data_IF_640133375832
#
_entry.id   IF_640133375832
#
_cell.length_a   1.000
_cell.length_b   1.000
_cell.length_c   1.000
_cell.angle_alpha   90.00
_cell.angle_beta   90.00
_cell.angle_gamma   90.00
#
_symmetry.space_group_name_H-M   'P 1'
#
loop_
_entity.id
_entity.type
_entity.pdbx_description
1 polymer ?
#
# COMPACT_ATOMS: atom_id res chain seq x y z
N UNK A 1 20.28 17.22 6.27
CA UNK A 1 20.29 16.68 5.27
C UNK A 1 20.99 15.21 6.09
N UNK A 2 20.50 13.91 5.78
CA UNK A 2 21.05 12.71 6.03
C UNK A 2 22.09 12.61 5.31
N UNK A 3 23.19 11.36 5.47
CA UNK A 3 24.19 10.74 4.70
C UNK A 3 23.62 10.23 3.77
N UNK A 4 25.36 10.36 2.68
CA UNK A 4 24.50 9.82 1.46
C UNK A 4 24.63 8.23 1.83
N UNK A 5 25.36 8.01 2.81
CA UNK A 5 25.63 6.04 3.46
C UNK A 5 23.88 5.75 3.58
N UNK A 6 23.56 6.22 3.81
CA UNK A 6 21.60 5.81 4.06
C UNK A 6 21.49 5.08 3.20
N UNK A 7 21.23 3.75 3.73
CA UNK A 7 20.42 2.64 2.81
C UNK A 7 18.89 2.36 3.48
N UNK A 8 18.89 2.57 4.32
CA UNK A 8 17.32 2.12 5.43
C UNK A 8 17.06 3.54 6.23
N UNK A 9 15.82 4.12 5.90
CA UNK A 9 15.44 5.19 6.21
C UNK A 9 14.15 4.46 6.84
N UNK A 10 14.05 5.21 7.87
CA UNK A 10 12.52 5.00 8.76
C UNK A 10 12.26 6.37 9.06
N UNK A 11 11.16 6.73 8.98
CA UNK A 11 10.43 7.89 9.24
C UNK A 11 9.09 7.26 9.83
N UNK A 12 9.24 7.56 11.10
CA UNK A 12 7.72 7.46 12.25
C UNK A 12 7.34 8.59 13.11
N UNK A 13 6.25 8.58 13.07
CA UNK A 13 5.74 9.68 13.84
C UNK A 13 5.77 10.69 13.96
N UNK A 14 6.66 11.30 12.80
CA UNK A 14 7.24 12.54 12.99
C UNK A 14 6.16 13.84 11.90
N UNK A 15 6.85 14.97 11.71
CA UNK A 15 6.29 16.06 11.05
C UNK A 15 7.28 16.55 10.37
N UNK A 16 7.32 16.33 8.75
CA UNK A 16 8.48 16.97 7.74
C UNK A 16 8.20 18.44 7.10
N UNK A 17 7.13 19.43 8.23
CA UNK A 17 6.96 20.74 8.11
C UNK A 17 7.77 21.62 7.63
N UNK A 18 8.01 21.98 6.46
CA UNK A 18 9.04 22.87 5.72
C UNK A 18 10.22 22.14 5.34
N UNK A 19 10.28 20.83 5.27
CA UNK A 19 10.57 19.62 4.59
C UNK A 19 9.74 18.88 3.59
N UNK A 20 10.87 18.37 2.56
CA UNK A 20 10.07 17.40 1.32
C UNK A 20 11.30 16.15 1.88
N UNK A 21 10.53 14.94 1.93
CA UNK A 21 11.29 13.67 2.23
C UNK A 21 12.51 13.61 0.87
N UNK A 22 12.21 14.14 -0.09
CA UNK A 22 13.54 13.87 -1.44
C UNK A 22 14.10 14.98 -0.22
N UNK A 23 14.30 16.41 -0.16
CA UNK A 23 15.04 17.42 0.58
C UNK A 23 15.67 16.50 1.97
N UNK A 24 15.69 15.31 2.68
CA UNK A 24 16.22 14.82 3.61
C UNK A 24 17.45 14.06 2.94
N UNK A 25 17.49 13.98 1.82
CA UNK A 25 18.44 12.86 1.30
C UNK A 25 19.33 13.47 0.58
N UNK A 26 20.51 13.13 1.00
CA UNK A 26 21.75 13.64 0.41
C UNK A 26 22.20 13.66 -1.25
N UNK A 27 22.69 14.04 -2.09
CA UNK A 27 23.50 13.41 -3.14
C UNK A 27 24.10 12.54 -3.25
N UNK A 28 23.87 11.54 -4.09
CA UNK A 28 24.29 9.92 -4.17
C UNK A 28 23.72 9.04 -3.13
N UNK A 29 22.51 9.50 -2.49
CA UNK A 29 22.45 8.64 -1.23
C UNK A 29 21.79 7.48 -2.65
N UNK A 30 21.63 6.43 -2.25
CA UNK A 30 21.27 4.83 -2.75
C UNK A 30 20.39 4.41 -1.34
N UNK A 31 19.38 4.83 -1.28
CA UNK A 31 18.65 3.89 -0.70
C UNK A 31 17.78 2.81 -1.30
N UNK A 32 17.98 1.75 -0.21
CA UNK A 32 17.30 0.56 -0.55
C UNK A 32 15.67 0.40 0.21
N UNK A 33 15.36 0.56 1.07
CA UNK A 33 14.39 0.74 1.70
C UNK A 33 13.93 1.80 2.70
N UNK A 34 12.66 2.27 2.50
CA UNK A 34 11.87 3.31 2.95
C UNK A 34 10.40 2.62 3.98
N UNK A 35 10.76 3.34 4.91
CA UNK A 35 9.44 3.50 5.52
C UNK A 35 8.97 4.85 6.46
N UNK A 36 7.34 5.19 5.70
CA UNK A 36 7.18 5.87 6.22
C UNK A 36 5.45 5.38 7.59
N UNK A 37 5.64 5.79 8.18
CA UNK A 37 4.86 5.50 9.43
C UNK A 37 4.69 6.49 10.05
N UNK A 38 3.16 7.39 9.66
CA UNK A 38 2.18 8.26 9.95
C UNK A 38 3.29 9.80 10.03
N UNK A 39 4.09 9.96 9.17
CA UNK A 39 4.47 11.12 8.91
C UNK A 39 3.70 12.13 8.08
N UNK A 40 4.34 13.24 8.92
CA UNK A 40 2.47 14.44 8.22
C UNK A 40 3.91 15.34 7.61
N UNK A 41 3.57 15.90 6.19
CA UNK A 41 3.77 16.53 5.09
C UNK A 41 5.52 16.02 5.30
N UNK A 42 5.96 16.62 4.40
CA UNK A 42 7.01 15.77 3.12
C UNK A 42 7.24 15.94 1.85
N UNK A 43 5.90 16.12 0.77
CA UNK A 43 6.09 16.79 -0.18
C UNK A 43 6.76 17.52 0.21
N UNK A 44 7.19 18.28 -1.93
CA UNK A 44 7.51 19.31 -2.42
C UNK A 44 6.45 20.12 -2.13
N UNK A 45 6.55 21.44 -1.54
CA UNK A 45 5.87 22.46 -1.24
C UNK A 45 6.20 23.45 -2.68
N UNK A 46 4.70 23.57 -2.73
CA UNK A 46 5.09 24.82 -4.16
C UNK A 46 4.41 25.93 -3.69
N UNK A 47 4.84 27.19 -4.29
CA UNK A 47 4.25 28.19 -3.95
C UNK A 47 3.21 28.65 -5.13
N UNK A 48 2.22 29.67 -4.54
CA UNK A 48 0.82 30.03 -5.11
C UNK A 48 1.42 30.96 -6.59
N UNK A 49 2.35 31.62 -6.67
CA UNK A 49 2.59 32.20 -7.58
C UNK A 49 4.30 32.06 -8.30
N UNK A 50 4.09 31.82 -9.91
CA UNK A 50 5.68 31.54 -10.54
C UNK A 50 5.93 32.68 -11.25
N UNK A 51 5.96 33.86 -10.11
CA UNK A 51 7.49 34.82 -10.73
C UNK A 51 8.46 34.17 -10.36
N UNK A 52 9.51 34.80 -10.81
CA UNK A 52 10.86 34.81 -11.01
C UNK A 52 11.49 34.39 -9.41
N UNK A 53 11.11 35.47 -8.85
CA UNK A 53 11.50 35.47 -7.35
C UNK A 53 10.97 34.51 -6.54
N UNK A 54 9.84 33.97 -6.95
CA UNK A 54 9.30 32.95 -5.64
C UNK A 54 9.98 31.50 -6.38
N UNK A 55 10.72 31.70 -7.73
CA UNK A 55 10.87 29.92 -8.37
C UNK A 55 12.00 30.33 -8.11
N UNK A 56 13.10 31.44 -8.00
CA UNK A 56 14.38 31.45 -6.95
C UNK A 56 14.34 30.87 -5.76
N UNK A 57 13.52 31.34 -4.94
CA UNK A 57 13.01 30.60 -3.25
C UNK A 57 13.32 29.69 -3.40
N UNK A 58 12.24 28.55 -4.27
CA UNK A 58 12.13 28.19 -4.11
C UNK A 58 12.83 26.69 -4.79
N UNK A 59 13.85 27.06 -5.43
CA UNK A 59 15.24 26.97 -5.96
C UNK A 59 16.21 26.70 -4.33
N UNK A 60 16.36 27.67 -4.18
CA UNK A 60 17.24 27.77 -2.85
C UNK A 60 16.44 26.84 -1.65
N UNK A 61 15.44 26.34 -1.00
CA UNK A 61 14.34 26.00 -0.44
C UNK A 61 14.76 24.61 -0.63
N UNK A 62 14.85 23.97 -1.92
CA UNK A 62 14.95 22.82 -2.38
C UNK A 62 16.31 22.80 -2.64
N UNK A 63 17.46 23.17 -2.73
CA UNK A 63 18.79 23.12 -2.95
C UNK A 63 18.89 22.93 -4.33
N UNK A 64 18.36 23.59 -5.28
CA UNK A 64 18.64 23.23 -6.84
C UNK A 64 19.65 23.93 -7.49
N UNK A 65 20.17 25.16 -6.96
CA UNK A 65 21.14 25.49 -7.28
C UNK A 65 22.45 25.37 -6.81
N UNK A 66 22.38 24.40 -5.74
CA UNK A 66 23.64 23.99 -4.91
C UNK A 66 23.88 22.51 -5.05
N UNK A 67 24.02 22.26 -3.93
CA UNK A 67 24.72 19.96 -4.42
C UNK A 67 23.86 19.47 -4.97
N UNK A 68 22.42 20.00 -5.55
CA UNK A 68 21.61 18.54 -6.26
C UNK A 68 21.84 18.66 -7.38
N UNK A 69 22.36 20.24 -7.75
CA UNK A 69 22.30 20.33 -9.09
C UNK A 69 22.60 19.33 -10.29
N UNK A 70 23.56 18.85 -9.75
CA UNK A 70 24.30 17.90 -11.04
C UNK A 70 23.39 16.27 -10.80
N UNK A 71 22.70 15.65 -9.73
CA UNK A 71 22.08 14.49 -9.46
C UNK A 71 20.63 15.09 -10.06
N UNK A 72 20.04 16.12 -10.37
CA UNK A 72 18.82 16.47 -11.09
C UNK A 72 19.20 16.69 -12.29
N UNK A 73 20.31 17.03 -12.80
CA UNK A 73 20.71 16.80 -14.32
C UNK A 73 20.80 15.17 -14.79
N UNK A 74 21.67 14.50 -13.81
CA UNK A 74 21.67 13.28 -13.72
C UNK A 74 21.45 12.15 -12.77
N UNK A 75 20.17 12.11 -12.85
CA UNK A 75 19.69 11.03 -11.55
C UNK A 75 20.22 9.66 -11.64
N UNK A 76 21.24 9.47 -10.20
CA UNK A 76 21.11 8.11 -10.24
C UNK A 76 20.38 6.81 -10.78
N UNK A 77 21.21 5.86 -10.87
CA UNK A 77 20.24 4.64 -11.00
C UNK A 77 19.20 4.54 -9.30
N UNK A 78 17.69 3.92 -10.06
CA UNK A 78 16.86 3.68 -9.00
C UNK A 78 17.80 2.58 -7.81
N UNK A 79 17.74 2.54 -6.83
CA UNK A 79 18.14 1.73 -5.69
C UNK A 79 17.13 1.57 -4.72
N UNK A 80 15.87 1.88 -4.62
CA UNK A 80 14.86 1.85 -3.37
C UNK A 80 13.44 0.21 -4.25
N UNK A 81 14.16 -0.15 -3.14
CA UNK A 81 13.82 -2.08 -3.42
C UNK A 81 12.76 -2.38 -2.29
N UNK A 82 12.86 -1.83 -1.26
CA UNK A 82 11.40 -1.56 -0.58
C UNK A 82 10.67 -0.45 0.02
N UNK A 83 9.40 -0.67 -0.20
CA UNK A 83 8.83 0.57 0.52
C UNK A 83 7.68 0.19 1.45
N UNK A 84 7.48 0.58 2.54
CA UNK A 84 6.80 0.42 3.57
C UNK A 84 5.59 2.30 3.90
N UNK A 85 4.29 2.17 3.37
CA UNK A 85 3.74 3.66 4.05
C UNK A 85 2.64 3.08 4.48
N UNK A 86 2.06 4.01 5.45
CA UNK A 86 1.33 3.33 6.90
C UNK A 86 0.54 4.79 7.36
N UNK A 87 -0.43 4.91 6.94
CA UNK A 87 -1.19 6.13 7.50
C UNK A 87 -2.32 5.83 8.14
N UNK A 88 -2.58 4.50 8.55
CA UNK A 88 -3.55 4.18 9.53
C UNK A 88 -3.54 5.30 10.43
N UNK A 89 -5.27 5.70 10.36
CA UNK A 89 -5.37 6.20 11.62
C UNK A 89 -5.88 5.50 13.17
N UNK A 90 -5.53 5.49 14.10
CA UNK A 90 -4.98 4.70 15.49
C UNK A 90 -6.92 3.97 15.49
N UNK A 91 -7.43 2.97 15.28
CA UNK A 91 -8.94 3.00 16.22
C UNK A 91 -9.19 1.16 16.57
N UNK A 92 -8.06 1.10 17.64
CA UNK A 92 -7.84 0.13 18.03
C UNK A 92 -9.22 -1.02 18.17
N UNK A 93 -10.15 -0.46 18.22
CA UNK A 93 -11.72 -1.22 18.48
C UNK A 93 -12.63 -1.13 17.84
N UNK A 94 -12.74 -1.08 16.50
CA UNK A 94 -13.71 -1.31 15.22
C UNK A 94 -14.98 -0.30 15.65
N UNK A 95 -14.46 1.01 16.37
CA UNK A 95 -15.55 1.94 16.44
C UNK A 95 -14.81 3.36 16.42
N UNK A 96 -15.04 4.40 15.88
CA UNK A 96 -15.10 5.61 16.09
C UNK A 96 -16.12 5.87 17.33
N UNK A 97 -15.59 5.46 18.55
CA UNK A 97 -16.24 6.27 19.50
C UNK A 97 -15.64 7.76 19.57
N UNK A 98 -16.95 8.65 19.27
CA UNK A 98 -17.17 9.77 19.03
C UNK A 98 -17.00 10.35 20.25
N UNK A 99 -16.39 10.36 21.23
CA UNK A 99 -15.91 11.53 22.12
C UNK A 99 -14.92 12.66 21.47
N UNK A 100 -15.43 13.22 21.59
CA UNK A 100 -14.94 14.86 21.28
C UNK A 100 -13.65 15.02 21.63
N UNK A 101 -12.73 14.55 20.94
CA UNK A 101 -10.91 15.46 20.55
C UNK A 101 -10.55 15.15 19.10
N UNK A 102 -11.42 15.84 17.98
CA UNK A 102 -11.06 15.90 16.79
C UNK A 102 -10.01 17.36 16.55
N UNK A 103 -8.46 17.13 17.30
CA UNK A 103 -7.40 18.05 17.05
C UNK A 103 -6.27 16.86 16.00
N UNK A 104 -6.22 15.60 15.56
CA UNK A 104 -5.11 15.15 15.29
C UNK A 104 -5.28 13.85 14.37
N UNK A 105 -6.62 14.52 13.53
CA UNK A 105 -6.98 13.88 11.76
C UNK A 105 -5.91 14.72 11.08
N UNK A 106 -4.67 14.32 10.98
CA UNK A 106 -3.82 14.77 9.09
C UNK A 106 -4.85 15.35 8.20
N UNK A 107 -4.13 16.20 8.14
CA UNK A 107 -5.21 16.60 6.74
C UNK A 107 -4.86 15.78 5.68
N UNK A 108 -5.54 14.91 5.03
CA UNK A 108 -6.27 13.91 4.12
C UNK A 108 -5.31 14.35 3.04
N UNK A 109 -5.67 15.99 2.90
CA UNK A 109 -4.71 16.12 1.46
C UNK A 109 -3.19 16.41 1.91
N UNK A 110 -2.52 16.25 2.26
CA UNK A 110 -1.39 16.44 3.05
C UNK A 110 -0.70 15.10 2.45
N UNK A 111 -1.60 14.10 3.26
CA UNK A 111 -0.84 12.66 2.73
C UNK A 111 -1.15 12.09 0.79
N UNK A 112 -2.53 13.21 0.61
CA UNK A 112 -2.39 12.99 -0.85
C UNK A 112 -1.56 13.39 -1.93
N UNK A 113 -0.79 14.58 -1.14
CA UNK A 113 0.26 14.96 -1.90
C UNK A 113 1.44 14.21 -1.90
N UNK A 114 1.63 13.84 -0.60
CA UNK A 114 2.62 13.10 -0.61
C UNK A 114 3.14 11.95 -1.33
N UNK A 115 1.71 10.95 -1.87
CA UNK A 115 1.62 9.94 -2.84
C UNK A 115 1.51 10.28 -4.07
N UNK A 116 0.91 11.45 -3.95
CA UNK A 116 0.82 12.13 -5.45
C UNK A 116 2.07 12.13 -5.93
N UNK A 117 2.77 12.53 -5.56
CA UNK A 117 4.86 12.97 -5.66
C UNK A 117 5.19 11.30 -5.96
N UNK A 118 4.92 10.83 -4.28
CA UNK A 118 5.91 9.21 -4.40
C UNK A 118 5.71 8.30 -5.71
N UNK A 119 4.28 8.71 -6.14
CA UNK A 119 3.68 7.75 -7.45
C UNK A 119 3.97 8.27 -8.52
N UNK A 120 4.21 9.96 -8.48
CA UNK A 120 4.67 9.94 -9.98
C UNK A 120 3.15 10.41 -10.71
N UNK A 121 2.51 10.76 -9.85
CA UNK A 121 0.68 11.57 -10.55
C UNK A 121 0.92 12.40 -11.50
N UNK A 122 0.64 12.46 -12.51
CA UNK A 122 1.05 13.49 -13.25
C UNK A 122 0.76 14.98 -13.27
N UNK A 123 -0.59 15.23 -11.91
CA UNK A 123 -0.94 16.09 -11.27
C UNK A 123 0.02 17.05 -10.43
N UNK A 124 0.81 15.96 -9.84
CA UNK A 124 1.81 16.46 -9.23
C UNK A 124 2.81 16.95 -10.04
N UNK A 125 3.18 16.13 -10.80
CA UNK A 125 4.49 15.98 -11.98
C UNK A 125 4.07 17.50 -12.95
N UNK A 126 2.57 17.98 -12.88
CA UNK A 126 2.70 19.51 -13.82
C UNK A 126 2.89 20.43 -12.44
N UNK A 127 2.16 20.19 -11.47
CA UNK A 127 2.80 21.26 -10.40
C UNK A 127 3.83 21.84 -9.99
N UNK A 128 4.83 20.71 -10.20
CA UNK A 128 6.42 21.15 -9.79
C UNK A 128 7.18 21.62 -11.11
N UNK A 129 6.45 21.41 -12.64
CA UNK A 129 6.77 21.74 -13.44
C UNK A 129 7.65 22.82 -13.71
N UNK A 130 6.30 24.06 -13.34
CA UNK A 130 7.13 25.14 -13.76
C UNK A 130 8.03 25.92 -12.86
N UNK A 131 8.95 25.02 -11.79
CA UNK A 131 9.93 25.40 -10.83
C UNK A 131 11.04 24.32 -12.00
N UNK A 132 10.86 23.33 -12.79
CA UNK A 132 11.84 22.87 -12.95
C UNK A 132 12.65 23.49 -14.40
N UNK A 133 13.99 23.32 -14.41
CA UNK A 133 14.29 23.49 -15.76
C UNK A 133 14.42 22.64 -16.49
N UNK A 134 14.23 22.57 -18.07
CA UNK A 134 13.74 21.69 -18.79
C UNK A 134 14.86 20.24 -19.02
N UNK A 135 16.06 20.47 -18.47
CA UNK A 135 17.01 19.78 -18.33
C UNK A 135 17.03 18.87 -17.30
N UNK A 136 16.44 19.37 -16.06
CA UNK A 136 16.37 18.39 -14.51
C UNK A 136 14.82 17.79 -14.74
N UNK A 137 14.86 16.31 -13.80
CA UNK A 137 14.30 15.39 -13.53
C UNK A 137 13.64 15.17 -11.80
N UNK A 138 12.22 15.51 -11.55
CA UNK A 138 12.10 15.19 -10.34
C UNK A 138 11.10 14.10 -10.21
N UNK A 139 10.70 13.16 -9.31
CA UNK A 139 11.96 13.30 -8.27
C UNK A 139 13.20 12.62 -8.00
N UNK A 140 14.22 12.58 -7.93
CA UNK A 140 15.47 12.76 -7.57
C UNK A 140 15.79 11.02 -7.77
N UNK A 141 15.24 10.80 -6.14
CA UNK A 141 16.19 9.27 -5.55
C UNK A 141 14.71 8.58 -5.67
N UNK A 142 13.77 8.58 -5.71
CA UNK A 142 12.19 8.01 -5.24
C UNK A 142 11.66 7.17 -6.66
N UNK A 143 12.65 7.12 -7.40
CA UNK A 143 12.45 5.98 -8.82
C UNK A 143 11.62 4.53 -8.25
N UNK A 144 10.47 4.18 -8.59
CA UNK A 144 10.18 3.02 -8.22
C UNK A 144 10.35 1.71 -9.04
N UNK A 145 11.07 1.88 -10.01
CA UNK A 145 11.65 0.88 -11.19
C UNK A 145 12.44 -0.07 -10.56
N UNK A 146 12.78 -0.15 -9.64
CA UNK A 146 13.62 -1.30 -9.02
C UNK A 146 12.71 -1.60 -7.45
N UNK A 147 11.65 -1.50 -7.67
CA UNK A 147 11.11 -1.41 -6.28
C UNK A 147 10.84 -2.98 -6.20
N UNK A 148 10.96 -4.03 -4.94
CA UNK A 148 10.41 -5.36 -4.88
C UNK A 148 9.04 -5.49 -4.51
N UNK A 149 9.44 -4.86 -3.10
CA UNK A 149 8.35 -5.14 -1.79
C UNK A 149 7.62 -3.35 -1.73
N UNK A 150 6.16 -3.92 -1.67
CA UNK A 150 5.57 -2.51 -1.43
C UNK A 150 4.19 -2.82 -0.34
N UNK A 151 4.50 -2.29 0.66
CA UNK A 151 3.15 -2.51 1.94
C UNK A 151 2.97 -1.47 1.44
N UNK A 152 1.53 -1.53 2.11
CA UNK A 152 0.59 0.19 1.85
C UNK A 152 -0.46 -0.31 2.90
N UNK A 153 -0.53 0.58 4.24
CA UNK A 153 -1.47 0.61 5.10
C UNK A 153 -2.33 2.29 4.31
N UNK A 154 -2.81 2.41 3.27
CA UNK A 154 -3.60 3.57 3.20
C UNK A 154 -4.70 3.59 3.18
N UNK A 155 -5.81 4.78 3.31
CA UNK A 155 -7.11 4.34 2.81
C UNK A 155 -7.54 4.70 1.65
N UNK A 156 -8.73 4.20 1.00
CA UNK A 156 -9.20 3.50 -0.41
C UNK A 156 -8.70 4.95 -0.81
N UNK A 157 -9.44 5.94 -0.77
CA UNK A 157 -9.12 7.45 -0.85
C UNK A 157 -7.74 7.59 -2.03
N UNK A 158 -6.70 6.86 -1.51
CA UNK A 158 -5.37 7.57 -2.11
C UNK A 158 -5.54 5.98 -3.56
N UNK A 159 -5.89 5.04 -3.18
CA UNK A 159 -5.76 3.73 -4.72
C UNK A 159 -5.34 4.69 -5.69
N UNK A 160 -6.35 5.60 -6.07
CA UNK A 160 -6.16 5.73 -7.31
C UNK A 160 -5.11 6.35 -7.87
N UNK A 161 -4.03 7.54 -6.90
CA UNK A 161 -3.08 7.42 -6.87
C UNK A 161 -2.09 6.90 -7.02
N UNK A 162 -1.67 6.26 -6.21
CA UNK A 162 -0.81 4.50 -6.03
C UNK A 162 -0.89 4.08 -7.33
N UNK A 163 -1.84 3.78 -8.08
CA UNK A 163 -2.10 3.19 -9.43
C UNK A 163 -1.60 3.85 -10.25
N UNK A 164 -1.18 5.16 -9.71
CA UNK A 164 -0.60 5.68 -11.34
C UNK A 164 1.10 5.32 -11.27
N UNK A 165 1.69 4.93 -10.20
CA UNK A 165 3.13 3.66 -10.17
C UNK A 165 3.21 2.38 -10.73
N UNK A 166 2.07 2.18 -11.19
CA UNK A 166 2.01 0.59 -11.69
C UNK A 166 3.14 0.30 -13.05
N UNK A 167 2.97 1.54 -13.78
CA UNK A 167 3.66 1.59 -15.04
C UNK A 167 5.50 1.40 -15.09
N UNK A 168 5.38 2.10 -13.90
CA UNK A 168 7.10 1.89 -13.00
C UNK A 168 7.50 1.02 -12.65
N UNK A 169 6.17 0.15 -11.67
CA UNK A 169 6.43 -1.01 -10.21
C UNK A 169 6.16 -2.41 -11.91
N UNK A 170 6.32 -2.43 -12.88
CA UNK A 170 5.14 -3.20 -13.94
C UNK A 170 5.85 -4.76 -13.93
N UNK A 171 7.65 -4.35 -13.56
CA UNK A 171 8.82 -5.59 -14.23
C UNK A 171 9.38 -5.52 -12.91
N UNK A 172 9.32 -4.68 -12.02
CA UNK A 172 10.00 -4.77 -11.11
C UNK A 172 9.40 -5.18 -9.21
N UNK A 173 7.99 -5.10 -9.12
CA UNK A 173 6.98 -5.49 -7.90
C UNK A 173 6.84 -6.91 -8.19
N UNK A 174 7.35 -7.48 -7.16
CA UNK A 174 6.83 -9.38 -7.09
C UNK A 174 5.73 -9.45 -5.71
N UNK A 175 6.46 -8.19 -4.55
CA UNK A 175 5.80 -8.57 -3.37
C UNK A 175 4.71 -7.01 -3.09
N UNK A 176 3.26 -7.51 -2.90
CA UNK A 176 2.36 -6.37 -2.23
C UNK A 176 1.62 -6.36 -1.25
N UNK A 177 1.74 -5.74 -0.05
CA UNK A 177 0.95 -5.89 1.08
C UNK A 177 -0.02 -5.13 1.12
N UNK A 178 -1.64 -4.96 0.73
CA UNK A 178 -1.98 -4.25 1.22
C UNK A 178 -3.32 -4.25 2.21
N UNK A 179 -2.86 -3.29 3.19
CA UNK A 179 -3.98 -3.25 4.46
C UNK A 179 -4.93 -2.41 4.84
N UNK A 180 -6.09 -2.52 4.64
CA UNK A 180 -7.22 -1.80 4.93
C UNK A 180 -7.35 -0.99 6.15
N UNK A 181 -6.70 0.42 5.55
CA UNK A 181 -6.98 1.85 6.84
C UNK A 181 -8.14 2.27 6.70
N UNK A 182 -9.10 1.41 7.98
CA UNK A 182 -10.62 1.51 8.06
C UNK A 182 -10.92 3.09 8.56
N UNK A 183 -11.57 3.74 7.21
CA UNK A 183 -11.94 5.20 7.41
C UNK A 183 -13.84 5.14 7.58
N UNK A 184 -14.29 4.80 8.51
CA UNK A 184 -15.46 4.38 8.63
C UNK A 184 -16.52 5.67 8.16
N UNK A 185 -15.96 6.83 7.69
CA UNK A 185 -16.64 7.71 7.57
C UNK A 185 -16.75 7.85 5.97
N UNK A 186 -16.42 7.71 4.82
CA UNK A 186 -16.56 7.80 3.53
C UNK A 186 -18.11 7.06 2.90
N UNK A 187 -19.03 8.11 2.87
CA UNK A 187 -19.98 8.59 2.01
C UNK A 187 -19.22 8.03 0.24
N UNK A 188 -19.52 7.29 0.01
CA UNK A 188 -19.49 7.15 -1.46
C UNK A 188 -19.48 8.11 -2.58
N UNK A 189 -18.84 9.01 -2.80
CA UNK A 189 -18.38 10.06 -3.94
C UNK A 189 -17.73 9.67 -4.80
N UNK A 190 -17.72 8.43 -5.33
CA UNK A 190 -16.48 7.88 -6.27
C UNK A 190 -14.87 7.63 -5.96
N UNK A 191 -14.16 6.64 -6.60
CA UNK A 191 -14.69 6.12 -7.47
C UNK A 191 -13.75 4.84 -7.58
N UNK A 192 -12.71 4.25 -6.35
CA UNK A 192 -11.83 2.97 -6.17
C UNK A 192 -12.07 2.65 -5.01
N UNK A 193 -13.34 1.54 -4.79
CA UNK A 193 -13.49 1.41 -3.56
C UNK A 193 -12.07 0.30 -3.20
N UNK A 194 -11.60 -0.20 -4.13
CA UNK A 194 -10.60 -1.29 -4.34
C UNK A 194 -8.97 -0.44 -5.29
N UNK A 195 -7.53 -1.04 -4.92
CA UNK A 195 -6.78 -1.21 -5.93
C UNK A 195 -6.61 -2.02 -6.52
N UNK A 196 -6.46 -1.71 -8.15
CA UNK A 196 -6.67 -2.66 -9.25
C UNK A 196 -5.24 -2.84 -9.04
N UNK A 197 -5.11 -4.46 -9.29
CA UNK A 197 -3.24 -4.96 -9.50
C UNK A 197 -3.20 -5.53 -11.34
N UNK A 198 -4.08 -4.70 -12.19
CA UNK A 198 -3.62 -4.76 -13.79
C UNK A 198 -1.95 -4.24 -13.98
N UNK A 199 -1.50 -4.43 -14.59
CA UNK A 199 -0.51 -4.17 -15.38
C UNK A 199 0.76 -4.33 -14.73
N UNK A 200 0.78 -5.03 -13.23
CA UNK A 200 1.96 -5.72 -12.62
C UNK A 200 2.39 -7.04 -12.90
N UNK A 201 2.99 -7.28 -14.27
CA UNK A 201 3.55 -8.08 -14.34
C UNK A 201 4.05 -9.17 -13.96
N UNK A 202 4.90 -9.08 -12.97
CA UNK A 202 5.33 -10.12 -12.13
C UNK A 202 5.60 -10.02 -11.03
N UNK A 203 4.21 -9.67 -10.22
CA UNK A 203 3.77 -9.64 -8.82
C UNK A 203 3.53 -11.23 -8.64
N UNK A 204 4.44 -11.92 -7.82
CA UNK A 204 4.26 -13.00 -7.27
C UNK A 204 3.43 -13.34 -5.84
N UNK A 205 3.65 -12.31 -4.85
CA UNK A 205 2.92 -12.69 -3.57
C UNK A 205 1.92 -11.39 -3.51
N UNK A 206 0.77 -11.34 -2.84
CA UNK A 206 -0.04 -10.84 -2.21
C UNK A 206 -0.71 -10.98 -1.38
N UNK A 207 -0.56 -9.77 -0.20
CA UNK A 207 -1.08 -10.07 0.93
C UNK A 207 -2.40 -9.41 1.18
N UNK A 208 -3.52 -9.58 1.65
CA UNK A 208 -4.30 -8.58 2.28
C UNK A 208 -4.62 -8.56 3.88
N UNK A 209 -4.93 -7.50 4.31
CA UNK A 209 -5.14 -7.67 6.35
C UNK A 209 -5.85 -6.41 6.03
N UNK A 210 -7.48 -6.90 6.16
CA UNK A 210 -8.25 -5.70 6.80
C UNK A 210 -9.43 -6.43 7.75
N UNK A 211 -10.12 -5.67 8.10
CA UNK A 211 -11.46 -5.77 8.98
C UNK A 211 -11.80 -7.12 8.28
N UNK A 212 -12.89 -7.87 8.82
CA UNK A 212 -14.19 -8.58 7.76
C UNK A 212 -14.78 -8.27 7.72
N UNK A 213 -15.38 -6.94 7.78
CA UNK A 213 -16.31 -5.97 6.88
C UNK A 213 -15.88 -5.90 5.78
N UNK A 214 -14.70 -5.30 5.75
CA UNK A 214 -14.28 -4.67 4.28
C UNK A 214 -13.04 -5.73 3.37
N UNK A 215 -12.86 -7.06 4.30
CA UNK A 215 -11.95 -7.74 3.05
C UNK A 215 -12.98 -8.35 1.70
N UNK A 216 -13.89 -7.98 1.58
CA UNK A 216 -14.28 -8.78 0.19
C UNK A 216 -14.27 -7.59 -0.64
N UNK A 217 -14.18 -6.36 0.11
CA UNK A 217 -13.63 -5.21 -0.72
C UNK A 217 -12.47 -5.24 -1.30
N UNK A 218 -11.33 -5.40 -0.46
CA UNK A 218 -10.24 -5.79 -0.91
C UNK A 218 -10.10 -6.67 -1.82
N UNK A 219 -10.69 -7.73 -1.59
CA UNK A 219 -10.43 -8.85 -2.78
C UNK A 219 -11.40 -8.57 -4.16
N UNK A 220 -11.92 -7.31 -4.36
CA UNK A 220 -11.78 -7.11 -5.63
C UNK A 220 -10.11 -6.48 -6.24
N UNK A 221 -9.60 -5.86 -5.38
CA UNK A 221 -8.15 -5.60 -6.06
C UNK A 221 -7.54 -7.20 -6.76
N UNK A 222 -7.84 -8.13 -6.10
CA UNK A 222 -6.79 -9.35 -6.52
C UNK A 222 -7.95 -9.79 -7.97
N UNK A 223 -9.03 -9.67 -7.99
CA UNK A 223 -9.47 -9.97 -9.01
C UNK A 223 -9.00 -9.48 -10.64
N UNK A 224 -8.47 -8.05 -10.73
CA UNK A 224 -7.50 -7.41 -11.24
C UNK A 224 -6.00 -8.08 -11.22
N UNK A 225 -5.71 -9.09 -10.87
CA UNK A 225 -4.79 -9.71 -10.64
C UNK A 225 -4.27 -10.45 -11.92
N UNK A 226 -3.76 -9.77 -13.08
CA UNK A 226 -3.74 -10.68 -14.51
C UNK A 226 -1.78 -10.92 -14.08
N UNK A 227 -0.78 -11.01 -13.95
CA UNK A 227 0.74 -11.32 -13.79
C UNK A 227 0.07 -12.70 -14.28
N UNK A 228 1.38 -12.76 -14.87
CA UNK A 228 1.96 -14.42 -15.38
C UNK A 228 2.26 -15.33 -14.48
N UNK A 229 2.72 -14.61 -13.03
CA UNK A 229 3.89 -15.03 -12.31
C UNK A 229 2.23 -15.58 -10.92
N UNK A 230 1.16 -15.04 -10.86
CA UNK A 230 0.02 -15.61 -10.33
C UNK A 230 -0.03 -17.25 -10.74
N UNK A 231 0.33 -18.09 -12.10
CA UNK A 231 -0.20 -19.25 -12.03
C UNK A 231 1.24 -20.29 -11.81
N UNK A 232 2.80 -19.52 -11.12
CA UNK A 232 3.46 -20.35 -10.71
C UNK A 232 3.08 -20.73 -9.01
N UNK A 233 3.68 -22.08 -8.74
CA UNK A 233 3.52 -22.59 -7.65
C UNK A 233 4.13 -21.82 -6.65
N UNK A 234 4.85 -21.01 -6.91
CA UNK A 234 5.52 -19.94 -5.62
C UNK A 234 4.80 -19.09 -5.28
N UNK A 235 3.99 -18.88 -6.08
CA UNK A 235 2.78 -17.32 -5.85
C UNK A 235 1.77 -17.60 -4.79
N UNK A 236 2.09 -16.31 -4.00
CA UNK A 236 1.08 -16.65 -2.68
C UNK A 236 0.02 -15.80 -2.83
N UNK A 237 -1.10 -16.09 -1.96
CA UNK A 237 -1.99 -15.40 -1.68
C UNK A 237 -2.58 -15.57 -0.14
N UNK A 238 -2.11 -14.25 0.50
CA UNK A 238 -2.96 -14.62 1.93
C UNK A 238 -3.68 -13.43 2.43
N UNK A 239 -4.81 -13.62 3.13
CA UNK A 239 -5.74 -13.12 3.38
C UNK A 239 -5.96 -13.14 4.73
N UNK A 240 -5.52 -11.87 5.45
CA UNK A 240 -5.81 -11.73 7.19
C UNK A 240 -6.89 -10.97 7.55
N UNK A 241 -7.78 -11.60 7.69
CA UNK A 241 -9.19 -11.56 7.92
C UNK A 241 -9.00 -10.89 9.75
N UNK A 242 -9.39 -9.55 10.20
CA UNK A 242 -9.42 -9.00 11.50
C UNK A 242 -10.80 -9.01 11.62
N UNK A 243 -10.74 -9.79 12.94
CA UNK A 243 -12.00 -10.19 13.54
C UNK A 243 -12.36 -9.31 15.00
N UNK A 244 -12.80 -8.57 15.09
CA UNK A 244 -13.54 -7.86 16.11
C UNK A 244 -14.76 -9.04 17.46
N UNK A 245 -15.06 -8.76 18.40
CA UNK A 245 -16.68 -9.33 19.19
C UNK A 245 -17.78 -8.82 18.22
N UNK A 246 -17.67 -7.78 17.36
CA UNK A 246 -19.14 -7.27 17.04
C UNK A 246 -18.97 -8.19 15.73
N UNK A 247 -18.21 -8.62 15.03
CA UNK A 247 -17.72 -8.12 13.30
C UNK A 247 -17.53 -10.14 13.19
N UNK A 248 -17.32 -11.29 14.00
CA UNK A 248 -17.32 -12.70 14.26
C UNK A 248 -18.31 -13.19 12.95
N UNK A 249 -19.60 -13.39 13.37
CA UNK A 249 -20.55 -13.79 12.26
C UNK A 249 -20.88 -13.13 10.70
N UNK A 250 -20.12 -12.52 10.75
CA UNK A 250 -19.59 -11.70 9.44
C UNK A 250 -19.18 -12.59 8.30
N UNK A 251 -17.96 -13.03 8.83
CA UNK A 251 -16.70 -13.36 8.32
C UNK A 251 -17.29 -14.70 6.82
N UNK A 252 -18.76 -15.62 7.16
CA UNK A 252 -18.89 -15.89 6.09
C UNK A 252 -19.95 -15.68 5.22
N UNK A 253 -20.79 -14.63 5.03
CA UNK A 253 -21.21 -13.60 4.49
C UNK A 253 -20.40 -12.80 3.60
N UNK A 254 -18.76 -12.64 3.61
CA UNK A 254 -17.97 -11.77 2.93
C UNK A 254 -17.20 -12.52 2.39
N UNK A 255 -17.02 -13.82 2.74
CA UNK A 255 -15.96 -15.06 2.37
C UNK A 255 -16.65 -16.17 1.97
N UNK A 256 -17.41 -15.92 0.75
CA UNK A 256 -18.02 -17.08 0.44
C UNK A 256 -17.28 -17.87 -0.65
N UNK A 257 -17.67 -18.91 -0.83
CA UNK A 257 -17.45 -20.28 -2.01
C UNK A 257 -17.21 -19.35 -3.34
N UNK A 258 -18.32 -19.22 -4.10
CA UNK A 258 -18.69 -18.21 -4.92
C UNK A 258 -18.14 -17.13 -5.43
N UNK A 259 -17.38 -16.32 -4.22
CA UNK A 259 -16.54 -15.22 -4.66
C UNK A 259 -15.34 -15.49 -4.59
N UNK A 260 -14.76 -16.36 -3.96
CA UNK A 260 -13.52 -17.07 -4.06
C UNK A 260 -13.17 -17.94 -5.24
N UNK A 261 -14.09 -18.03 -5.70
CA UNK A 261 -14.09 -19.06 -6.99
C UNK A 261 -13.74 -17.75 -8.30
N UNK A 262 -14.25 -16.69 -7.82
CA UNK A 262 -14.15 -15.80 -9.42
C UNK A 262 -12.76 -15.25 -8.87
N UNK A 263 -11.80 -15.42 -8.36
CA UNK A 263 -10.44 -15.06 -7.88
C UNK A 263 -9.54 -16.13 -8.54
N UNK A 264 -10.26 -16.98 -8.62
CA UNK A 264 -8.88 -18.44 -8.26
C UNK A 264 -9.51 -19.42 -9.70
N UNK A 265 -10.31 -18.58 -9.85
CA UNK A 265 -10.76 -19.87 -11.35
C UNK A 265 -10.48 -19.18 -12.66
N UNK A 266 -10.28 -19.32 -13.70
CA UNK A 266 -9.99 -18.58 -15.10
C UNK A 266 -11.73 -18.04 -15.20
N UNK A 267 -11.50 -16.50 -15.47
CA UNK A 267 -12.74 -16.12 -16.39
C UNK A 267 -12.85 -15.55 -17.87
N UNK A 268 -13.20 -16.58 -18.57
CA UNK A 268 -13.21 -16.70 -19.82
C UNK A 268 -13.91 -14.51 -20.61
N UNK A 269 -13.97 -14.17 -19.36
CA UNK A 269 -14.07 -12.44 -19.79
C UNK A 269 -13.51 -11.98 -20.10
N UNK A 270 -12.42 -11.97 -18.45
CA UNK A 270 -11.04 -11.14 -18.52
C UNK A 270 -9.52 -11.74 -19.16
N UNK A 271 -9.96 -13.37 -19.92
CA UNK A 271 -8.42 -14.00 -20.51
C UNK A 271 -7.25 -14.40 -19.42
N UNK A 272 -8.16 -13.82 -17.96
CA UNK A 272 -6.64 -13.71 -16.86
C UNK A 272 -6.65 -15.65 -16.87
N UNK A 273 -5.18 -15.31 -16.11
CA UNK A 273 -4.25 -16.25 -15.80
C UNK A 273 -5.05 -17.24 -14.17
N UNK A 274 -4.84 -18.38 -14.42
CA UNK A 274 -5.30 -19.36 -13.89
C UNK A 274 -4.32 -19.15 -12.17
N UNK A 275 -5.04 -19.32 -10.57
CA UNK A 275 -4.16 -19.21 -9.84
C UNK A 275 -3.68 -20.50 -9.68
N UNK A 276 -2.17 -20.26 -9.60
CA UNK A 276 -1.38 -21.40 -9.33
C UNK A 276 -0.76 -21.93 -8.05
N UNK A 277 -0.56 -21.14 -7.60
CA UNK A 277 0.21 -21.04 -6.10
C UNK A 277 -0.61 -20.96 -5.14
N UNK A 278 0.07 -21.40 -3.61
CA UNK A 278 -0.57 -21.06 -2.39
C UNK A 278 -1.69 -19.95 -1.90
N UNK A 279 -2.83 -20.51 -1.34
CA UNK A 279 -3.56 -19.93 -1.08
C UNK A 279 -3.63 -19.53 0.93
N UNK A 280 -3.43 -18.95 1.54
CA UNK A 280 -3.17 -18.95 2.84
C UNK A 280 -4.60 -17.96 3.82
N UNK A 281 -5.53 -18.88 4.78
CA UNK A 281 -6.08 -17.63 5.18
C UNK A 281 -5.89 -18.00 6.81
N UNK A 282 -6.16 -16.41 7.31
CA UNK A 282 -5.44 -16.17 8.88
C UNK A 282 -6.56 -15.32 9.24
N UNK A 283 -6.90 -15.67 10.60
CA UNK A 283 -7.43 -14.94 11.67
C UNK A 283 -6.74 -14.32 12.33
N UNK A 284 -6.36 -12.97 11.98
CA UNK A 284 -6.47 -12.10 13.16
C UNK A 284 -6.97 -11.62 14.24
N UNK A 285 -6.90 -11.83 15.84
CA UNK A 285 -8.19 -11.31 16.61
C UNK A 285 -7.44 -11.53 18.09
N UNK A 286 -8.10 -10.26 19.33
CA UNK A 286 -8.06 -10.71 20.30
C UNK A 286 -8.86 -11.50 21.00
N UNK A 287 -9.56 -11.88 20.49
CA UNK A 287 -10.34 -13.00 21.59
C UNK A 287 -9.78 -13.85 21.29
N UNK A 288 -9.90 -15.19 22.90
CA UNK A 288 -9.53 -16.38 23.06
C UNK A 288 -9.75 -17.25 21.21
N UNK A 289 -8.85 -18.23 21.57
CA UNK A 289 -9.43 -19.09 19.94
C UNK A 289 -10.65 -20.14 20.24
N UNK A 290 -11.06 -20.18 21.63
CA UNK A 290 -12.20 -20.68 21.94
C UNK A 290 -13.51 -19.84 20.84
N UNK A 291 -13.30 -18.82 21.10
CA UNK A 291 -14.32 -18.06 20.28
C UNK A 291 -14.31 -18.10 19.07
N UNK A 292 -13.33 -18.29 18.49
CA UNK A 292 -13.07 -18.23 17.10
C UNK A 292 -13.30 -19.80 16.41
N UNK A 293 -13.86 -20.53 16.84
CA UNK A 293 -14.18 -21.83 16.59
C UNK A 293 -14.82 -21.57 15.14
N UNK A 294 -16.17 -20.91 15.10
CA UNK A 294 -17.25 -20.71 14.07
C UNK A 294 -16.09 -20.44 13.05
N UNK A 295 -15.53 -19.64 12.68
CA UNK A 295 -14.76 -18.64 11.56
C UNK A 295 -13.85 -19.54 11.44
N UNK A 296 -13.04 -20.24 12.32
CA UNK A 296 -12.03 -20.94 11.82
C UNK A 296 -12.85 -22.61 11.33
N UNK A 297 -13.41 -22.98 11.60
CA UNK A 297 -14.71 -24.35 10.90
C UNK A 297 -14.80 -23.58 9.31
N UNK A 298 -15.68 -22.52 9.11
CA UNK A 298 -15.72 -21.82 7.96
C UNK A 298 -15.20 -21.53 7.23
N UNK A 299 -13.69 -21.20 7.37
CA UNK A 299 -12.01 -21.37 6.97
C UNK A 299 -12.04 -22.64 5.92
N UNK A 300 -11.81 -23.74 7.32
CA UNK A 300 -11.42 -25.20 7.10
C UNK A 300 -12.28 -25.79 5.89
N UNK A 301 -14.07 -25.46 5.75
CA UNK A 301 -14.77 -25.88 5.03
C UNK A 301 -14.75 -24.78 3.84
N UNK A 302 -14.65 -23.74 3.65
CA UNK A 302 -14.29 -22.97 2.63
C UNK A 302 -13.20 -23.40 1.87
N UNK A 303 -11.84 -23.83 2.54
CA UNK A 303 -10.46 -24.58 1.67
C UNK A 303 -10.83 -25.90 1.30
N UNK A 304 -11.47 -26.69 2.16
CA UNK A 304 -11.96 -27.46 1.62
C UNK A 304 -12.66 -28.21 0.21
N UNK A 305 -14.00 -26.93 0.22
CA UNK A 305 -14.74 -27.07 -0.84
C UNK A 305 -14.05 -26.26 -2.11
N UNK A 306 -13.44 -26.15 -1.59
CA UNK A 306 -12.45 -24.96 -3.17
C UNK A 306 -11.76 -25.59 -3.41
N UNK A 307 -10.75 -26.57 -2.68
CA UNK A 307 -9.97 -27.84 -2.89
C UNK A 307 -10.22 -29.23 -3.75
N UNK A 308 -12.22 -29.52 -3.47
CA UNK A 308 -12.56 -30.53 -4.02
C UNK A 308 -12.90 -29.83 -5.82
N UNK A 309 -12.55 -28.77 -6.18
CA UNK A 309 -13.18 -28.34 -6.96
C UNK A 309 -12.10 -28.38 -7.75
N UNK A 310 -11.97 -28.96 -9.27
CA UNK A 310 -10.97 -29.55 -10.34
C UNK A 310 -10.46 -27.96 -10.64
N UNK A 311 -11.63 -27.49 -11.15
CA UNK A 311 -11.21 -25.96 -11.94
C UNK A 311 -10.33 -25.22 -10.68
N UNK A 312 -10.08 -25.27 -9.51
CA UNK A 312 -8.96 -24.65 -8.71
C UNK A 312 -7.18 -25.30 -8.47
N UNK A 313 -6.77 -24.42 -9.00
CA UNK A 313 -5.44 -25.36 -8.85
C UNK A 313 -4.66 -24.82 -7.77
N UNK A 314 -5.03 -23.93 -6.96
CA UNK A 314 -4.44 -23.11 -5.49
C UNK A 314 -4.51 -24.39 -4.64
N UNK A 315 -3.22 -23.98 -3.77
CA UNK A 315 -2.98 -25.12 -2.91
C UNK A 315 -3.58 -24.23 -1.75
N UNK A 316 -4.29 -25.18 -0.69
CA UNK A 316 -4.38 -24.41 0.41
C UNK A 316 -3.99 -25.15 1.61
N UNK A 317 -3.56 -23.45 2.15
CA UNK A 317 -2.31 -24.33 3.51
C UNK A 317 -3.35 -23.74 4.85
N UNK A 318 -2.77 -24.69 5.82
CA UNK A 318 -3.88 -24.94 7.29
C UNK A 318 -4.40 -22.96 7.38
N UNK A 319 -5.35 -23.02 8.13
CA UNK A 319 -6.04 -21.80 8.65
C UNK A 319 -5.25 -21.51 9.65
N UNK A 320 -4.63 -20.17 9.45
CA UNK A 320 -3.89 -19.88 11.25
C UNK A 320 -4.77 -18.59 12.06
N UNK A 321 -4.23 -19.01 13.04
CA UNK A 321 -5.32 -17.91 14.10
C UNK A 321 -3.77 -17.51 14.74
N UNK A 322 -4.01 -15.73 14.48
CA UNK A 322 -2.79 -15.12 15.50
C UNK A 322 -3.68 -14.32 16.37
N UNK A 323 -3.31 -15.21 17.57
CA UNK A 323 -3.99 -14.06 18.95
C UNK A 323 -3.03 -13.25 19.25
N UNK A 324 -3.49 -11.55 19.57
CA UNK A 324 -2.22 -10.87 20.18
C UNK A 324 -3.20 -10.29 21.26
N UNK A 325 -2.06 -10.23 22.24
CA UNK A 325 -2.29 -9.30 23.37
C UNK A 325 -2.62 -7.85 23.63
N UNK A 326 -2.32 -7.38 22.44
CA UNK A 326 -2.38 -5.77 22.33
C UNK A 326 -2.00 -5.15 21.47
N UNK A 327 -2.40 -3.84 20.67
CA UNK A 327 -2.70 -3.43 19.71
C UNK A 327 -1.93 -3.74 18.69
N UNK A 328 -2.44 -4.14 17.10
CA UNK A 328 -2.29 -4.82 16.24
C UNK A 328 -0.89 -4.37 15.47
N UNK A 329 -0.26 -3.23 16.07
CA UNK A 329 0.92 -2.73 15.14
C UNK A 329 1.79 -3.92 15.66
N UNK A 330 1.71 -4.68 16.27
CA UNK A 330 2.66 -5.67 16.62
C UNK A 330 2.59 -6.87 15.63
N UNK A 331 1.21 -7.26 15.29
CA UNK A 331 1.51 -8.12 14.00
C UNK A 331 2.33 -7.33 12.94
N UNK A 332 2.34 -6.39 12.51
CA UNK A 332 2.56 -5.35 11.30
C UNK A 332 4.22 -5.75 11.47
N UNK A 333 4.83 -6.18 11.80
CA UNK A 333 6.70 -6.08 12.12
C UNK A 333 7.02 -7.95 12.46
N UNK A 334 6.16 -8.66 12.68
CA UNK A 334 6.83 -10.25 12.72
C UNK A 334 6.08 -11.21 11.87
N UNK A 335 5.15 -10.51 11.34
CA UNK A 335 4.28 -12.04 10.13
C UNK A 335 4.40 -11.07 8.80
#
# INVERSE_FOLDING_TARGET
MLPSTVRDLKLARCSLTCHSLLGLLSPGTQLDSLEIDRVNDGFVITLSSHSADKIDIWHELNSFHSFRQQVMKSPPPASLQQLKINFSPFIPQGTAHVGHQHTYYQPEYMQELLIMQLFHVPEAQRIVRPYLQADKHFPVYLKLSSLVELDLCVGPFIYCHVQWGWAELSNSLTTLTIRDCDLEFYDMRGSHAHLPLSGLCVLEHVKLVAPVCSIRRMLWSVISWTASAKELTTATLDIVACISHKDRWILPCKLTLAFMWRILVPSWYTRDHQFGGSVHFSIASRLPRVLLNDETNHLSQLCNSLAANTSVKAIFMSTRVIIFPEYIHSIILYT
#
